data_IF_886040798709
#
_entry.id   IF_886040798709
#
_cell.length_a   1.000
_cell.length_b   1.000
_cell.length_c   1.000
_cell.angle_alpha   90.00
_cell.angle_beta   90.00
_cell.angle_gamma   90.00
#
_symmetry.space_group_name_H-M   'P 1'
#
loop_
_entity.id
_entity.type
_entity.pdbx_description
1 polymer ?
#
# COMPACT_ATOMS: atom_id res chain seq x y z
N UNK A 1 -39.61 -45.18 58.34
CA UNK A 1 -40.94 -44.01 58.50
C UNK A 1 -41.28 -43.32 57.42
N UNK A 2 -42.73 -43.45 57.05
CA UNK A 2 -42.84 -43.25 55.82
C UNK A 2 -43.02 -41.52 55.95
N UNK A 3 -42.83 -40.68 55.20
CA UNK A 3 -43.79 -39.33 54.87
C UNK A 3 -43.74 -39.53 53.55
N UNK A 4 -45.18 -39.25 52.71
CA UNK A 4 -45.44 -39.08 51.31
C UNK A 4 -45.63 -37.78 51.34
N UNK A 5 -44.65 -37.19 50.11
CA UNK A 5 -45.01 -36.38 49.14
C UNK A 5 -46.38 -36.32 48.11
N UNK A 6 -47.63 -35.52 48.76
CA UNK A 6 -48.84 -35.33 48.24
C UNK A 6 -49.24 -34.39 47.23
N UNK A 7 -48.16 -33.75 46.91
CA UNK A 7 -47.93 -32.05 46.37
C UNK A 7 -48.20 -31.84 44.74
N UNK A 8 -47.78 -32.99 44.20
CA UNK A 8 -47.18 -32.71 43.06
C UNK A 8 -48.77 -32.98 41.85
N UNK A 9 -49.62 -33.26 42.31
CA UNK A 9 -50.45 -33.42 41.02
C UNK A 9 -51.29 -32.71 41.01
N UNK A 10 -51.75 -31.69 41.82
CA UNK A 10 -52.74 -30.33 41.79
C UNK A 10 -52.03 -29.28 40.70
N UNK A 11 -50.62 -29.40 40.37
CA UNK A 11 -50.21 -28.46 39.39
C UNK A 11 -50.93 -28.54 38.09
N UNK A 12 -50.66 -29.67 37.56
CA UNK A 12 -50.83 -29.98 36.03
C UNK A 12 -52.36 -29.81 35.55
N UNK A 13 -53.25 -30.02 36.54
CA UNK A 13 -55.14 -29.71 36.08
C UNK A 13 -55.03 -28.50 36.23
N UNK A 14 -54.59 -27.41 36.61
CA UNK A 14 -54.80 -25.95 36.71
C UNK A 14 -54.21 -25.37 34.96
N UNK A 15 -53.03 -26.11 34.74
CA UNK A 15 -52.34 -25.48 33.17
C UNK A 15 -53.69 -25.97 32.18
N UNK A 16 -53.86 -26.95 32.12
CA UNK A 16 -54.52 -27.82 30.77
C UNK A 16 -55.62 -26.92 30.72
N UNK A 17 -56.50 -26.18 31.50
CA UNK A 17 -57.85 -25.78 31.31
C UNK A 17 -57.87 -24.24 30.34
N UNK A 18 -56.66 -23.78 30.49
CA UNK A 18 -56.26 -22.25 29.54
C UNK A 18 -55.94 -22.67 28.26
N UNK A 19 -55.22 -23.72 27.74
CA UNK A 19 -54.18 -23.86 26.88
C UNK A 19 -55.20 -23.87 25.21
N UNK A 20 -56.25 -24.02 25.16
CA UNK A 20 -57.32 -23.64 23.93
C UNK A 20 -57.28 -21.64 23.63
N UNK A 21 -57.58 -21.50 24.46
CA UNK A 21 -57.70 -19.86 24.16
C UNK A 21 -56.46 -19.59 23.72
N UNK A 22 -54.89 -19.69 24.66
CA UNK A 22 -53.83 -18.61 23.75
C UNK A 22 -53.48 -19.45 22.77
N UNK A 23 -53.65 -20.70 22.18
CA UNK A 23 -53.57 -21.12 20.71
C UNK A 23 -54.33 -20.21 19.77
N UNK A 24 -55.80 -20.33 19.87
CA UNK A 24 -56.89 -19.29 19.26
C UNK A 24 -56.40 -17.87 19.01
N UNK A 25 -55.48 -17.65 20.03
CA UNK A 25 -54.77 -16.35 19.95
C UNK A 25 -53.52 -15.86 18.82
N UNK A 26 -53.21 -16.97 19.27
CA UNK A 26 -51.48 -16.84 17.94
C UNK A 26 -51.89 -17.37 16.95
N UNK A 27 -53.04 -18.10 16.40
CA UNK A 27 -53.47 -18.24 14.78
C UNK A 27 -53.85 -17.30 14.66
N UNK A 28 -55.04 -16.27 15.11
CA UNK A 28 -55.67 -14.96 14.34
C UNK A 28 -53.95 -14.30 14.66
N UNK A 29 -53.41 -14.29 14.90
CA UNK A 29 -51.98 -13.13 14.67
C UNK A 29 -50.82 -13.24 13.44
N UNK A 30 -51.52 -14.78 12.89
CA UNK A 30 -50.77 -15.37 12.23
C UNK A 30 -51.27 -14.86 10.81
N UNK A 31 -52.46 -14.17 10.38
CA UNK A 31 -53.04 -13.37 9.17
C UNK A 31 -52.58 -12.82 8.82
N UNK A 32 -52.31 -11.48 9.06
CA UNK A 32 -51.55 -10.28 8.77
C UNK A 32 -49.67 -9.98 9.13
N UNK A 33 -48.66 -11.49 9.23
CA UNK A 33 -47.77 -10.91 8.84
C UNK A 33 -46.89 -11.30 7.39
N UNK A 34 -47.69 -11.88 6.61
CA UNK A 34 -47.11 -12.40 5.56
C UNK A 34 -46.88 -11.27 4.13
N UNK A 35 -47.58 -9.83 4.58
CA UNK A 35 -47.04 -8.79 4.20
C UNK A 35 -45.82 -7.91 4.10
N UNK A 36 -45.22 -8.32 5.58
CA UNK A 36 -44.08 -7.65 6.15
C UNK A 36 -42.69 -8.84 6.30
N UNK A 37 -43.18 -10.14 6.25
CA UNK A 37 -42.28 -11.03 5.73
C UNK A 37 -41.41 -10.93 4.36
N UNK A 38 -42.85 -10.62 3.16
CA UNK A 38 -42.64 -10.65 1.83
C UNK A 38 -41.81 -9.75 1.63
N UNK A 39 -42.01 -8.17 2.27
CA UNK A 39 -41.40 -6.87 2.33
C UNK A 39 -39.61 -6.75 3.31
N UNK A 40 -39.56 -7.76 4.03
CA UNK A 40 -38.57 -8.15 4.26
C UNK A 40 -37.77 -9.07 3.33
N UNK A 41 -38.22 -10.05 3.20
CA UNK A 41 -37.67 -11.10 1.91
C UNK A 41 -37.46 -10.23 0.45
N UNK A 42 -38.01 -9.22 0.30
CA UNK A 42 -38.08 -8.55 -0.71
C UNK A 42 -36.85 -7.36 -1.29
N UNK A 43 -36.92 -6.88 0.50
CA UNK A 43 -35.73 -6.26 0.83
C UNK A 43 -34.02 -7.23 0.61
N UNK A 44 -33.67 -8.54 0.88
CA UNK A 44 -33.01 -9.01 1.51
C UNK A 44 -32.72 -9.37 0.40
N UNK A 45 -33.61 -9.68 -0.95
CA UNK A 45 -33.22 -10.05 -2.27
C UNK A 45 -33.19 -8.86 -3.45
N UNK A 46 -33.65 -7.77 -2.79
CA UNK A 46 -33.21 -6.80 -3.33
C UNK A 46 -31.41 -5.97 -3.40
N UNK A 47 -30.88 -6.60 -2.30
CA UNK A 47 -29.35 -6.66 -2.06
C UNK A 47 -28.58 -7.37 -3.00
N UNK A 48 -29.09 -7.78 -4.04
CA UNK A 48 -28.48 -8.57 -5.20
C UNK A 48 -28.20 -8.15 -6.52
N UNK A 49 -28.81 -6.75 -6.73
CA UNK A 49 -28.41 -6.27 -7.97
C UNK A 49 -27.24 -6.17 -8.73
N UNK A 50 -27.12 -6.71 -10.04
CA UNK A 50 -25.62 -6.51 -10.44
C UNK A 50 -25.12 -4.80 -10.66
N UNK A 51 -24.00 -4.87 -10.15
CA UNK A 51 -23.38 -3.36 -9.64
C UNK A 51 -23.52 -2.96 -11.45
N UNK A 52 -23.88 -1.71 -11.28
CA UNK A 52 -23.67 -1.11 -12.51
C UNK A 52 -22.69 -0.14 -12.90
N UNK A 53 -22.20 -0.12 -13.92
CA UNK A 53 -20.81 0.09 -14.35
C UNK A 53 -20.47 1.52 -13.78
N UNK A 54 -21.21 2.33 -13.73
CA UNK A 54 -20.66 3.59 -12.34
C UNK A 54 -20.41 2.94 -11.05
N UNK A 55 -20.63 1.83 -10.32
CA UNK A 55 -20.66 1.44 -9.02
C UNK A 55 -19.27 1.03 -9.31
N UNK A 56 -19.28 0.19 -10.36
CA UNK A 56 -18.22 -0.64 -10.58
C UNK A 56 -16.87 0.25 -10.62
N UNK A 57 -16.60 1.23 -11.54
CA UNK A 57 -15.54 1.93 -11.66
C UNK A 57 -15.67 3.07 -10.38
N UNK A 58 -16.50 3.63 -9.89
CA UNK A 58 -16.41 4.30 -8.19
C UNK A 58 -15.86 3.40 -7.47
N UNK A 59 -16.22 1.97 -7.19
CA UNK A 59 -15.53 1.38 -6.21
C UNK A 59 -13.86 0.88 -6.54
N UNK A 60 -13.53 0.86 -8.00
CA UNK A 60 -12.04 0.97 -8.25
C UNK A 60 -11.60 2.46 -8.10
N UNK A 61 -12.14 3.24 -7.91
CA UNK A 61 -11.69 4.69 -8.18
C UNK A 61 -11.74 4.87 -6.64
N UNK A 62 -12.37 4.15 -5.44
CA UNK A 62 -12.18 4.20 -4.24
C UNK A 62 -11.11 3.45 -3.58
N UNK A 63 -11.05 2.54 -4.11
CA UNK A 63 -9.70 1.07 -3.79
C UNK A 63 -8.24 2.16 -4.39
N UNK A 64 -8.09 2.64 -5.55
CA UNK A 64 -6.63 3.32 -5.60
C UNK A 64 -6.85 4.58 -4.74
N UNK A 65 -7.59 5.45 -4.55
CA UNK A 65 -7.05 6.39 -3.76
C UNK A 65 -7.15 6.03 -2.55
N UNK A 66 -7.77 4.75 -1.86
CA UNK A 66 -7.09 4.17 -0.51
C UNK A 66 -5.53 3.78 -0.76
N UNK A 67 -5.27 2.86 -1.45
CA UNK A 67 -4.01 2.33 -1.59
C UNK A 67 -3.11 3.58 -2.04
N UNK A 68 -3.10 4.26 -2.75
CA UNK A 68 -2.05 5.06 -2.92
C UNK A 68 -2.01 5.93 -2.11
N UNK A 69 -3.25 6.67 -0.68
CA UNK A 69 -3.22 6.98 -0.02
C UNK A 69 -2.48 6.79 1.65
N UNK A 70 -2.84 5.32 1.53
CA UNK A 70 -2.24 4.57 2.11
C UNK A 70 -0.43 4.39 2.03
N UNK A 71 -0.17 4.48 0.95
CA UNK A 71 1.25 3.95 0.36
C UNK A 71 2.16 5.20 0.54
N UNK A 72 1.56 6.08 0.53
CA UNK A 72 2.05 7.94 0.56
C UNK A 72 1.94 8.09 2.11
N UNK A 73 1.30 7.57 2.81
CA UNK A 73 0.99 7.91 4.09
C UNK A 73 2.34 7.30 4.88
N UNK A 74 2.45 5.93 4.49
CA UNK A 74 3.74 5.35 4.83
C UNK A 74 5.29 5.57 4.83
N UNK A 75 5.30 5.83 2.93
CA UNK A 75 6.61 6.26 2.77
C UNK A 75 6.86 7.84 3.11
N UNK A 76 5.61 8.57 3.50
CA UNK A 76 6.19 9.77 4.23
C UNK A 76 6.49 10.10 4.97
N UNK A 77 6.00 9.04 5.82
CA UNK A 77 6.54 9.20 7.81
C UNK A 77 8.13 9.02 7.65
N UNK A 78 8.47 9.62 8.93
CA UNK A 78 9.72 9.25 9.70
C UNK A 78 10.21 7.30 9.06
N UNK A 79 11.09 7.32 8.81
CA UNK A 79 11.70 5.71 8.97
C UNK A 79 10.63 4.95 7.80
N UNK A 80 10.34 5.71 6.91
CA UNK A 80 8.89 5.26 5.99
C UNK A 80 9.82 4.42 5.37
N UNK A 81 11.13 4.95 4.09
CA UNK A 81 11.85 4.06 3.63
C UNK A 81 12.71 3.59 4.65
N UNK A 82 13.69 4.56 5.23
CA UNK A 82 14.96 4.23 5.96
C UNK A 82 14.82 2.60 6.50
N UNK A 83 13.43 2.16 7.41
CA UNK A 83 13.43 1.04 8.13
C UNK A 83 12.63 -0.21 7.81
N UNK A 84 11.94 0.37 6.40
CA UNK A 84 11.31 -0.49 5.45
C UNK A 84 12.20 -1.13 4.66
N UNK A 85 13.01 -2.21 5.19
CA UNK A 85 13.87 -3.36 4.10
C UNK A 85 13.58 -3.30 2.38
N UNK A 86 12.05 -3.22 2.28
CA UNK A 86 11.86 -4.00 0.95
C UNK A 86 11.88 -2.18 -0.08
N UNK A 87 11.75 -1.17 0.56
CA UNK A 87 12.04 0.19 0.01
C UNK A 87 13.38 0.90 0.31
N UNK A 88 14.07 0.43 1.49
CA UNK A 88 15.17 1.15 1.93
C UNK A 88 16.48 1.33 0.98
N UNK A 89 16.63 2.64 0.33
CA UNK A 89 17.27 2.93 -0.39
C UNK A 89 18.97 3.06 -0.19
N UNK A 90 19.77 1.91 -0.92
CA UNK A 90 21.19 1.63 -0.43
C UNK A 90 21.70 2.47 -1.59
N UNK A 91 23.37 2.41 -1.62
CA UNK A 91 23.90 3.08 -2.21
C UNK A 91 24.22 1.78 -3.78
N UNK A 92 24.39 2.46 -4.61
CA UNK A 92 24.37 1.93 -6.00
C UNK A 92 25.31 0.22 -5.51
N UNK A 93 25.06 -0.73 -6.35
CA UNK A 93 25.91 -2.05 -6.21
C UNK A 93 27.37 -1.82 -6.38
N UNK A 94 27.47 -1.15 -7.42
CA UNK A 94 29.36 -0.48 -7.77
C UNK A 94 29.94 -0.10 -6.66
N UNK A 95 28.99 0.86 -5.91
CA UNK A 95 29.83 1.51 -4.77
C UNK A 95 30.21 0.41 -4.00
N UNK A 96 30.04 -0.64 -3.83
CA UNK A 96 30.75 -1.70 -2.92
C UNK A 96 31.26 -1.72 -2.17
N UNK A 97 32.57 -1.89 -3.14
CA UNK A 97 34.30 -2.29 -3.19
C UNK A 97 34.59 -1.12 -2.47
N UNK A 98 34.15 0.19 -2.60
CA UNK A 98 34.24 1.71 -1.90
C UNK A 98 34.30 1.69 -1.03
N UNK A 99 32.90 1.51 -0.74
CA UNK A 99 32.05 1.33 0.74
C UNK A 99 32.70 0.65 1.96
N UNK A 100 32.89 -0.53 1.17
CA UNK A 100 33.55 -1.58 2.14
C UNK A 100 35.23 -1.15 2.51
N UNK A 101 36.01 -0.33 1.58
CA UNK A 101 37.54 0.08 1.86
C UNK A 101 37.07 1.22 2.79
N UNK A 102 36.01 2.64 2.60
CA UNK A 102 36.07 3.81 3.26
C UNK A 102 35.21 2.90 4.78
N UNK A 103 34.79 1.95 4.91
CA UNK A 103 34.05 1.56 6.30
C UNK A 103 35.43 0.66 7.17
N UNK A 104 36.34 0.52 6.67
CA UNK A 104 37.51 -0.23 7.79
C UNK A 104 38.62 1.62 7.78
N UNK A 105 38.18 2.65 7.20
CA UNK A 105 38.95 3.64 8.22
C UNK A 105 38.02 4.29 9.28
N UNK A 106 38.87 4.96 10.39
CA UNK A 106 38.19 5.75 11.78
C UNK A 106 36.86 6.93 10.86
N UNK A 107 35.82 5.94 11.72
CA UNK A 107 34.92 7.27 11.25
C UNK A 107 34.06 6.84 10.05
N UNK A 108 34.71 5.68 9.04
CA UNK A 108 33.99 5.51 7.78
C UNK A 108 33.25 5.10 7.89
N UNK A 109 32.14 3.81 8.56
CA UNK A 109 31.29 3.69 8.49
C UNK A 109 29.96 4.35 9.21
N UNK A 110 30.08 5.51 9.82
CA UNK A 110 29.49 6.17 10.28
C UNK A 110 29.11 7.58 8.79
N UNK A 111 29.79 7.40 8.20
CA UNK A 111 29.76 8.13 6.86
C UNK A 111 29.09 7.52 6.05
N UNK A 112 29.26 6.27 5.72
CA UNK A 112 28.42 4.90 4.99
C UNK A 112 26.60 5.58 5.20
N UNK A 113 27.03 5.03 6.70
CA UNK A 113 25.32 5.40 7.05
C UNK A 113 24.81 6.60 7.15
N UNK A 114 25.77 7.90 7.22
CA UNK A 114 24.97 9.06 7.50
C UNK A 114 24.30 9.19 5.98
N UNK A 115 25.24 8.89 4.99
CA UNK A 115 24.52 9.20 3.62
C UNK A 115 23.35 8.41 3.39
N UNK A 116 23.43 7.07 3.65
CA UNK A 116 22.07 6.35 3.61
C UNK A 116 21.05 6.55 3.89
N UNK A 117 21.20 7.33 5.42
CA UNK A 117 20.02 7.99 6.45
C UNK A 117 19.89 8.97 5.05
N UNK A 118 20.19 10.36 5.10
CA UNK A 118 19.94 11.41 4.09
C UNK A 118 19.75 11.11 2.98
N UNK A 119 20.01 9.92 2.17
CA UNK A 119 18.69 9.59 1.41
C UNK A 119 17.56 9.19 1.54
N UNK A 120 17.45 8.27 1.77
CA UNK A 120 15.99 7.56 2.18
C UNK A 120 14.95 9.23 2.92
N UNK A 121 15.64 9.88 4.13
CA UNK A 121 15.07 11.46 4.89
C UNK A 121 14.59 12.27 3.49
N UNK A 122 15.43 12.43 2.36
CA UNK A 122 15.07 12.70 1.29
C UNK A 122 13.66 12.15 0.22
N UNK A 123 13.91 11.00 0.32
CA UNK A 123 13.05 10.25 -0.53
C UNK A 123 11.59 10.09 0.50
N UNK A 124 11.39 10.34 1.53
CA UNK A 124 10.35 10.50 2.92
C UNK A 124 9.86 11.68 2.99
N UNK A 125 10.77 12.63 2.43
CA UNK A 125 10.17 14.35 2.18
C UNK A 125 9.60 14.40 0.63
N UNK A 126 10.11 13.78 -0.31
CA UNK A 126 9.77 14.06 -1.43
C UNK A 126 8.20 13.09 -1.59
N UNK A 127 7.93 12.09 -1.03
CA UNK A 127 6.68 11.27 -0.59
C UNK A 127 5.76 12.27 -0.41
N UNK A 128 5.78 13.12 0.68
CA UNK A 128 4.72 14.13 1.19
C UNK A 128 3.92 14.79 0.47
N UNK A 129 4.61 15.16 -1.31
CA UNK A 129 3.88 16.01 -2.28
C UNK A 129 3.39 15.25 -3.27
N UNK A 130 3.30 13.34 -3.00
CA UNK A 130 3.03 12.83 -3.62
C UNK A 130 1.15 11.89 -4.26
N UNK A 131 0.49 12.67 -3.15
CA UNK A 131 -0.81 12.51 -3.20
C UNK A 131 -1.15 13.16 -3.63
N UNK A 132 -1.76 14.25 -3.82
CA UNK A 132 -1.98 15.37 -5.26
C UNK A 132 -1.86 14.81 -7.01
N UNK A 133 -0.96 14.19 -7.03
CA UNK A 133 -0.07 13.17 -8.64
C UNK A 133 -1.56 12.40 -8.64
N UNK A 134 -1.23 11.67 -7.53
CA UNK A 134 -1.91 10.07 -7.78
C UNK A 134 -3.73 10.70 -7.83
N UNK A 135 -3.82 11.18 -7.27
CA UNK A 135 -5.40 12.13 -7.00
C UNK A 135 -5.82 12.22 -8.40
N UNK A 136 -5.51 13.16 -9.04
CA UNK A 136 -5.20 13.47 -10.54
C UNK A 136 -5.39 13.07 -11.07
N UNK A 137 -4.26 11.72 -11.17
CA UNK A 137 -4.39 10.66 -12.34
C UNK A 137 -5.92 10.02 -12.32
N UNK A 138 -6.14 9.13 -10.46
CA UNK A 138 -7.14 8.65 -10.47
C UNK A 138 -8.57 9.69 -11.07
N UNK A 139 -8.87 10.46 -11.05
CA UNK A 139 -10.08 11.83 -11.08
C UNK A 139 -9.95 11.30 -12.96
N UNK A 140 -8.75 11.75 -13.67
CA UNK A 140 -9.04 11.40 -15.45
C UNK A 140 -8.82 10.48 -15.76
N UNK A 141 -8.70 8.78 -15.12
CA UNK A 141 -8.95 7.91 -15.31
C UNK A 141 -10.30 7.50 -16.32
N UNK A 142 -10.38 7.02 -17.45
CA UNK A 142 -11.23 6.79 -18.39
C UNK A 142 -12.22 5.44 -18.08
N UNK A 143 -13.26 5.49 -18.26
CA UNK A 143 -13.68 4.06 -17.95
C UNK A 143 -12.88 2.93 -19.03
N UNK A 144 -12.52 3.16 -19.81
CA UNK A 144 -11.48 1.72 -20.36
C UNK A 144 -10.56 1.75 -19.56
N UNK A 145 -9.53 2.45 -19.15
CA UNK A 145 -9.01 2.32 -18.26
C UNK A 145 -9.27 1.65 -17.13
N UNK A 146 -10.07 2.18 -16.45
CA UNK A 146 -10.36 1.62 -15.49
C UNK A 146 -11.08 -0.18 -15.33
N UNK A 147 -11.94 -0.28 -16.51
CA UNK A 147 -11.95 -2.05 -17.04
C UNK A 147 -10.77 -2.87 -17.32
N UNK A 148 -9.56 -1.81 -17.64
CA UNK A 148 -8.40 -2.50 -17.97
C UNK A 148 -7.91 -3.06 -16.85
N UNK A 149 -7.97 -2.27 -15.27
CA UNK A 149 -7.58 -1.80 -14.35
C UNK A 149 -8.16 -3.11 -13.65
N UNK A 150 -9.44 -3.70 -13.81
CA UNK A 150 -10.38 -4.22 -12.88
C UNK A 150 -10.13 -5.82 -13.50
N UNK A 151 -9.71 -5.66 -14.91
CA UNK A 151 -9.64 -6.88 -14.98
C UNK A 151 -8.19 -7.63 -15.58
N UNK A 152 -7.11 -7.10 -15.20
CA UNK A 152 -6.02 -6.93 -15.39
C UNK A 152 -5.43 -7.86 -14.37
N UNK A 153 -4.15 -7.99 -13.84
CA UNK A 153 -3.65 -8.46 -12.59
C UNK A 153 -3.38 -8.13 -11.30
N UNK A 154 -2.42 -8.50 -10.56
CA UNK A 154 -2.60 -7.81 -9.26
C UNK A 154 -2.06 -6.44 -9.17
N UNK A 155 -1.66 -6.27 -10.06
CA UNK A 155 -0.63 -4.94 -9.93
C UNK A 155 -0.81 -4.08 -11.49
N UNK A 156 -1.90 -4.41 -12.03
CA UNK A 156 -2.40 -3.03 -13.03
C UNK A 156 -2.65 -2.05 -13.01
N UNK A 157 -3.29 -1.72 -11.86
CA UNK A 157 -2.95 -0.18 -11.34
C UNK A 157 -1.83 0.58 -11.04
N UNK A 158 -1.20 -0.18 -10.64
CA UNK A 158 0.49 0.45 -10.35
C UNK A 158 0.73 0.82 -11.96
N UNK A 159 1.11 -0.49 -12.81
CA UNK A 159 1.21 -0.06 -14.19
C UNK A 159 0.60 1.35 -14.68
N UNK A 160 -0.63 1.49 -14.72
CA UNK A 160 -1.06 2.56 -14.75
C UNK A 160 -0.65 3.49 -14.22
N UNK A 161 -0.81 3.77 -12.92
CA UNK A 161 0.23 5.20 -12.02
C UNK A 161 1.41 5.17 -12.49
N UNK A 162 2.68 3.95 -12.96
CA UNK A 162 4.20 4.24 -13.31
C UNK A 162 3.90 4.92 -14.48
N UNK A 163 3.01 4.63 -15.49
CA UNK A 163 2.96 5.64 -17.04
C UNK A 163 2.35 6.80 -16.51
N UNK A 164 1.12 6.50 -15.70
CA UNK A 164 0.60 8.28 -15.86
C UNK A 164 1.12 9.33 -14.95
N UNK A 165 2.07 9.12 -14.09
CA UNK A 165 2.44 9.54 -12.86
C UNK A 165 4.14 9.58 -12.97
N UNK A 166 4.78 8.88 -13.65
CA UNK A 166 6.08 8.69 -13.42
C UNK A 166 6.75 9.71 -13.43
N UNK A 167 6.42 10.35 -14.88
CA UNK A 167 7.49 12.02 -15.11
C UNK A 167 7.12 12.62 -13.57
N UNK A 168 5.80 13.48 -13.43
CA UNK A 168 5.42 13.87 -12.49
C UNK A 168 6.25 13.81 -10.90
N UNK A 169 6.08 12.58 -10.67
CA UNK A 169 6.95 12.11 -9.44
C UNK A 169 8.42 12.57 -9.82
N UNK A 170 8.92 12.23 -10.79
CA UNK A 170 10.39 12.45 -11.20
C UNK A 170 10.31 13.65 -10.53
N UNK A 171 9.41 14.79 -11.46
CA UNK A 171 10.30 15.67 -11.21
C UNK A 171 10.07 16.86 -9.58
N UNK A 172 8.69 15.92 -9.24
CA UNK A 172 8.49 16.07 -7.51
C UNK A 172 10.00 15.68 -6.98
N UNK A 173 10.32 14.41 -6.96
CA UNK A 173 11.06 14.21 -6.09
C UNK A 173 13.03 14.51 -6.22
N UNK A 174 12.86 14.61 -7.63
CA UNK A 174 14.30 15.07 -8.17
C UNK A 174 15.00 16.20 -7.16
N UNK A 175 14.70 17.92 -7.05
CA UNK A 175 14.68 18.40 -6.56
C UNK A 175 15.41 18.20 -5.04
N UNK A 176 14.52 17.22 -4.32
CA UNK A 176 14.45 16.98 -2.80
C UNK A 176 15.92 16.33 -3.23
N UNK A 177 15.68 15.25 -3.96
CA UNK A 177 17.23 14.21 -3.77
C UNK A 177 18.59 15.08 -3.78
N UNK A 178 18.29 16.09 -5.29
CA UNK A 178 19.89 17.17 -4.92
C UNK A 178 19.59 17.59 -4.00
N UNK A 179 18.89 18.35 -3.68
CA UNK A 179 19.12 19.28 -1.98
C UNK A 179 19.76 18.36 -1.29
N UNK A 180 19.39 16.90 -0.68
CA UNK A 180 19.99 15.90 0.01
C UNK A 180 21.30 15.75 -0.26
N UNK A 181 21.39 15.30 -1.57
CA UNK A 181 23.02 15.30 -2.22
C UNK A 181 24.05 16.07 -1.83
N UNK A 182 23.53 17.42 -1.81
CA UNK A 182 24.12 18.47 -1.97
C UNK A 182 24.35 19.40 -0.89
N UNK A 183 24.02 18.51 0.17
CA UNK A 183 23.93 19.08 1.55
C UNK A 183 25.55 18.95 1.95
N UNK A 184 26.02 19.65 2.80
CA UNK A 184 27.56 19.20 3.09
C UNK A 184 27.35 18.55 4.34
N UNK A 185 28.55 17.07 3.93
CA UNK A 185 28.44 16.40 5.55
C UNK A 185 29.66 17.06 6.46
N UNK A 186 30.79 16.31 6.30
CA UNK A 186 31.88 16.48 7.19
C UNK A 186 32.67 16.94 6.38
N UNK A 187 33.69 17.70 6.75
CA UNK A 187 34.67 19.02 6.49
C UNK A 187 34.11 19.52 5.28
N UNK A 188 33.27 20.31 4.64
CA UNK A 188 32.40 20.93 3.77
C UNK A 188 32.32 20.27 2.48
N UNK A 189 32.26 18.87 2.45
CA UNK A 189 31.99 17.93 1.21
C UNK A 189 30.59 17.06 1.27
N UNK A 190 29.64 17.28 0.06
CA UNK A 190 28.44 16.89 0.26
C UNK A 190 28.96 15.66 -0.41
N UNK A 191 27.40 14.61 -0.45
CA UNK A 191 27.63 13.22 -0.72
C UNK A 191 28.05 13.20 -2.22
N UNK A 192 27.14 13.91 -3.06
CA UNK A 192 27.57 14.31 -4.40
C UNK A 192 28.71 14.36 -5.08
N UNK A 193 29.95 15.58 -4.74
CA UNK A 193 31.14 15.16 -4.40
C UNK A 193 31.70 14.23 -3.88
N UNK A 194 31.62 13.97 -3.11
CA UNK A 194 32.14 12.65 -2.58
C UNK A 194 32.09 11.79 -3.72
N UNK A 195 30.89 11.19 -3.99
CA UNK A 195 31.17 10.06 -4.89
C UNK A 195 31.22 10.78 -6.04
N UNK A 196 31.40 11.85 -6.76
CA UNK A 196 31.94 12.42 -8.17
C UNK A 196 33.60 11.88 -7.91
N UNK A 197 34.47 12.55 -6.66
CA UNK A 197 35.90 12.32 -7.08
C UNK A 197 36.34 11.29 -6.27
N UNK A 198 35.31 9.82 -5.59
CA UNK A 198 35.54 8.54 -5.70
C UNK A 198 35.67 7.83 -7.39
N UNK A 199 34.37 8.02 -8.03
CA UNK A 199 33.84 7.39 -9.23
C UNK A 199 35.21 7.64 -10.26
N UNK A 200 35.43 9.13 -10.02
CA UNK A 200 36.70 9.63 -10.83
C UNK A 200 37.88 8.76 -10.65
N UNK A 201 38.08 8.66 -9.28
CA UNK A 201 39.35 8.17 -9.02
C UNK A 201 39.53 6.75 -9.64
N UNK A 202 38.36 5.71 -9.64
CA UNK A 202 38.21 4.10 -9.60
C UNK A 202 38.24 4.51 -11.35
N UNK A 203 37.53 5.14 -11.70
CA UNK A 203 37.52 5.20 -13.20
C UNK A 203 38.31 5.53 -14.16
N UNK A 204 39.55 6.46 -13.39
CA UNK A 204 40.83 6.57 -14.20
C UNK A 204 42.14 5.35 -13.95
N UNK A 205 41.95 4.53 -12.71
CA UNK A 205 42.38 3.67 -12.16
C UNK A 205 41.60 1.94 -13.26
N UNK A 206 40.41 2.28 -13.02
CA UNK A 206 40.11 1.19 -14.16
C UNK A 206 40.15 0.93 -15.67
N UNK A 207 40.09 2.58 -16.22
CA UNK A 207 40.89 2.69 -17.43
C UNK A 207 41.80 2.63 -18.26
N UNK A 208 42.61 2.23 -16.84
CA UNK A 208 44.24 2.33 -17.03
C UNK A 208 44.84 0.71 -17.46
N UNK A 209 45.64 0.58 -17.96
CA UNK A 209 46.30 -0.66 -18.85
C UNK A 209 46.21 -1.72 -18.21
N UNK A 210 46.54 -1.56 -16.03
CA UNK A 210 46.55 -2.39 -15.35
C UNK A 210 44.77 -3.12 -14.78
N UNK A 211 44.20 -1.84 -14.93
CA UNK A 211 42.71 -2.00 -14.29
C UNK A 211 41.99 -2.74 -15.62
N UNK A 212 42.29 -2.47 -16.82
CA UNK A 212 41.78 -2.82 -17.93
C UNK A 212 42.13 -4.69 -17.92
N UNK A 213 43.72 -4.74 -17.39
CA UNK A 213 43.97 -6.39 -17.13
C UNK A 213 43.60 -7.30 -16.31
N UNK A 214 43.37 -6.18 -14.90
CA UNK A 214 42.65 -7.29 -13.71
C UNK A 214 40.89 -7.06 -14.02
N UNK A 215 40.39 -6.82 -15.13
CA UNK A 215 38.83 -6.66 -15.30
C UNK A 215 38.13 -5.57 -14.51
N UNK A 216 38.81 -4.76 -14.42
CA UNK A 216 38.07 -3.66 -13.81
C UNK A 216 37.45 -2.74 -14.35
N UNK A 217 35.56 -2.61 -14.16
CA UNK A 217 35.06 -1.69 -14.73
C UNK A 217 34.77 -0.31 -14.47
N UNK A 218 34.40 0.43 -15.49
CA UNK A 218 34.41 2.02 -14.91
C UNK A 218 32.70 2.09 -14.36
N UNK A 219 32.94 2.94 -13.54
CA UNK A 219 31.11 3.08 -12.83
C UNK A 219 30.68 4.34 -13.47
N UNK A 220 29.37 4.20 -14.38
CA UNK A 220 29.05 5.22 -14.54
C UNK A 220 27.37 5.78 -14.40
N UNK A 221 27.29 5.03 -12.96
CA UNK A 221 25.96 5.16 -12.49
C UNK A 221 26.13 6.89 -11.57
N UNK A 222 25.36 7.71 -12.45
CA UNK A 222 25.13 8.86 -11.51
C UNK A 222 24.37 8.80 -10.62
N UNK A 223 24.61 9.23 -9.53
CA UNK A 223 24.53 8.76 -7.76
C UNK A 223 22.87 9.61 -7.99
N UNK A 224 22.11 10.82 -8.18
CA UNK A 224 20.95 11.55 -8.33
C UNK A 224 19.81 10.25 -9.40
N UNK A 225 20.29 9.86 -9.87
CA UNK A 225 19.19 9.39 -10.96
C UNK A 225 19.28 7.94 -10.56
N UNK A 226 19.83 7.35 -9.89
CA UNK A 226 20.03 6.12 -9.51
C UNK A 226 19.17 6.21 -8.11
N UNK A 227 19.76 7.35 -6.96
CA UNK A 227 18.37 7.59 -6.21
C UNK A 227 17.08 7.45 -6.63
N UNK A 228 16.34 8.61 -7.55
CA UNK A 228 15.63 8.46 -8.23
C UNK A 228 14.90 7.63 -8.57
N UNK A 229 15.58 7.10 -8.64
CA UNK A 229 14.65 5.39 -9.52
C UNK A 229 14.37 4.51 -8.52
N UNK A 230 15.49 4.28 -7.32
CA UNK A 230 15.36 3.73 -6.20
C UNK A 230 13.91 4.10 -5.54
N UNK A 231 13.55 5.39 -5.30
CA UNK A 231 12.94 5.69 -4.41
C UNK A 231 11.77 5.58 -5.02
N UNK A 232 11.27 6.20 -6.40
CA UNK A 232 10.11 5.38 -7.45
C UNK A 232 9.75 4.25 -7.31
N UNK A 233 10.54 3.59 -7.44
CA UNK A 233 10.44 1.89 -7.50
C UNK A 233 9.71 1.57 -6.09
N UNK A 234 10.45 2.44 -4.67
CA UNK A 234 10.09 2.07 -3.51
C UNK A 234 8.30 2.32 -3.78
N UNK A 235 7.85 3.77 -4.08
CA UNK A 235 6.95 4.01 -4.29
C UNK A 235 5.53 3.18 -4.38
N UNK A 236 6.45 2.53 -6.00
CA UNK A 236 4.95 2.01 -6.80
C UNK A 236 5.19 0.34 -6.37
N UNK A 237 6.01 0.05 -5.53
CA UNK A 237 6.25 -0.99 -4.64
C UNK A 237 5.19 -1.40 -3.63
N UNK A 238 5.34 0.01 -2.86
CA UNK A 238 4.38 0.00 -1.97
C UNK A 238 2.61 -0.03 -2.29
N UNK A 239 2.35 0.97 -3.48
CA UNK A 239 1.05 1.03 -4.17
C UNK A 239 0.82 -0.80 -4.50
N UNK A 240 1.47 -1.17 -5.32
CA UNK A 240 1.31 -2.97 -5.77
C UNK A 240 1.15 -4.17 -4.37
N UNK A 241 1.78 -3.77 -3.39
CA UNK A 241 1.44 -4.33 -2.50
C UNK A 241 0.00 -4.07 -1.80
N UNK A 242 -0.60 -2.78 -1.96
CA UNK A 242 -1.89 -2.83 -1.73
C UNK A 242 -2.35 -2.85 -2.35
N UNK A 243 -2.26 -2.75 -3.62
CA UNK A 243 -3.49 -3.33 -4.56
C UNK A 243 -3.67 -4.53 -4.80
N UNK A 244 -2.81 -5.46 -4.63
CA UNK A 244 -2.85 -6.77 -4.07
C UNK A 244 -3.47 -7.04 -2.84
N UNK A 245 -3.15 -6.64 -1.70
CA UNK A 245 -4.39 -6.63 -0.45
C UNK A 245 -5.67 -6.27 -0.80
N UNK A 246 -6.11 -5.36 -1.51
CA UNK A 246 -7.25 -5.28 -1.68
C UNK A 246 -7.90 -6.05 -2.52
N UNK A 247 -6.97 -6.53 -3.62
CA UNK A 247 -7.82 -7.42 -4.21
C UNK A 247 -8.06 -9.05 -4.00
N UNK A 248 -7.21 -9.43 -2.63
CA UNK A 248 -7.28 -10.66 -1.79
C UNK A 248 -7.70 -11.16 -0.77
N UNK A 249 -8.08 -9.70 0.07
CA UNK A 249 -8.16 -10.14 1.69
C UNK A 249 -9.52 -9.12 1.80
N UNK A 250 -10.52 -9.58 1.84
CA UNK A 250 -11.62 -8.68 2.74
C UNK A 250 -11.29 -8.18 3.65
N UNK A 251 -10.68 -7.86 4.71
CA UNK A 251 -9.82 -7.13 5.20
C UNK A 251 -9.80 -5.90 4.81
N UNK A 252 -8.52 -5.58 3.74
CA UNK A 252 -8.40 -4.70 3.16
C UNK A 252 -9.26 -3.79 2.52
N UNK A 253 -10.39 -4.23 2.86
CA UNK A 253 -11.92 -3.35 1.63
C UNK A 253 -12.31 -2.52 2.66
N UNK A 254 -11.80 -1.72 3.12
CA UNK A 254 -12.41 -0.96 3.74
C UNK A 254 -13.74 -0.16 3.58
N UNK A 255 -14.22 0.26 2.13
CA UNK A 255 -15.29 0.48 2.01
C UNK A 255 -16.58 -0.66 1.47
N UNK A 256 -17.94 0.16 1.82
CA UNK A 256 -19.13 -1.09 1.03
C UNK A 256 -18.94 -1.07 -0.59
N UNK A 257 -18.25 -0.30 -1.08
CA UNK A 257 -18.44 -0.36 -2.53
C UNK A 257 -17.08 -1.46 -3.04
N UNK A 258 -16.07 -0.86 -1.95
CA UNK A 258 -15.16 -2.02 -2.22
C UNK A 258 -14.72 -3.73 -2.01
N UNK A 259 -15.80 -3.72 -0.86
CA UNK A 259 -16.41 -5.19 -0.72
C UNK A 259 -17.87 -5.80 -1.73
N UNK A 260 -18.46 -4.80 -2.21
CA UNK A 260 -19.19 -5.22 -3.09
C UNK A 260 -18.14 -5.41 -4.90
N UNK A 261 -17.50 -4.75 -5.19
CA UNK A 261 -16.51 -4.85 -6.51
C UNK A 261 -15.56 -6.05 -6.17
N UNK A 262 -15.00 -6.19 -5.26
CA UNK A 262 -13.92 -7.37 -5.30
C UNK A 262 -14.36 -8.09 -4.14
N UNK A 263 -15.45 -8.65 -3.69
CA UNK A 263 -15.83 -9.37 -2.51
C UNK A 263 -16.61 -10.57 -3.50
N UNK A 264 -17.33 -10.78 -4.73
CA UNK A 264 -17.74 -11.96 -5.43
C UNK A 264 -16.91 -12.39 -6.36
N UNK A 265 -15.46 -12.19 -6.16
CA UNK A 265 -14.08 -13.39 -6.83
C UNK A 265 -13.82 -14.12 -6.25
#
# INVERSE_FOLDING_TARGET
MIIKNTTTINSYYFVMKKAPLIIFIFLLFTLNSGAQITKFLKNITNQSQPLTNAEIIGGLKDALLVATDSSVTHLSAVDGYLKDLSVKILLPPEAKTITDNISKLPGGAKLVEDVIIRINRAAEDAAKGAKPIFINSIREMTFTDALQILKGPDNAATKYFELKTGQQLSELYRPKIHESLNKNLIAGVSTQQSWNNLTNRWNKLAGSPLGQIAGMKTVETKLEDYMLLQALKGMFLKISEREKEIRTSANARVTTLLKKVFGNK
#
